data_IF_462059733805
#
_entry.id   IF_462059733805
#
_cell.length_a   1.000
_cell.length_b   1.000
_cell.length_c   1.000
_cell.angle_alpha   90.00
_cell.angle_beta   90.00
_cell.angle_gamma   90.00
#
_symmetry.space_group_name_H-M   'P 1'
#
loop_
_entity.id
_entity.type
_entity.pdbx_description
1 polymer ?
#
# COMPACT_ATOMS: atom_id res chain seq x y z
N UNK A 1 20.27 10.45 -5.22
CA UNK A 1 19.31 11.01 -5.01
C UNK A 1 19.24 11.20 -3.58
N UNK A 2 19.99 12.77 -3.29
CA UNK A 2 20.98 13.34 -2.26
C UNK A 2 20.92 14.64 -2.67
N UNK A 3 19.68 15.71 -3.06
CA UNK A 3 19.74 17.19 -3.00
C UNK A 3 18.48 17.80 -2.20
N UNK A 4 17.98 17.16 -1.27
CA UNK A 4 17.24 17.59 -0.43
C UNK A 4 17.71 18.29 0.66
N UNK A 5 18.94 18.12 1.06
CA UNK A 5 19.41 17.96 2.77
C UNK A 5 20.02 20.09 2.48
N UNK A 6 20.51 20.08 1.49
CA UNK A 6 21.40 21.34 1.41
C UNK A 6 20.29 22.24 1.25
N UNK A 7 18.95 22.34 0.16
CA UNK A 7 18.45 23.30 -0.04
C UNK A 7 17.38 23.61 1.56
N UNK A 8 17.07 22.42 2.34
CA UNK A 8 16.99 22.75 3.86
C UNK A 8 17.68 23.51 5.10
N UNK A 9 19.20 23.50 4.78
CA UNK A 9 20.19 24.15 5.44
C UNK A 9 20.02 25.45 4.36
N UNK A 10 19.88 26.14 3.51
CA UNK A 10 19.19 27.38 3.30
C UNK A 10 18.59 27.97 3.61
N UNK A 11 16.85 27.07 3.43
CA UNK A 11 15.69 28.00 4.02
C UNK A 11 16.27 28.06 5.95
N UNK A 12 16.86 27.15 6.98
CA UNK A 12 16.99 27.54 7.92
C UNK A 12 17.62 28.59 8.05
N UNK A 13 18.97 28.70 7.13
CA UNK A 13 19.91 29.88 7.18
C UNK A 13 18.92 30.92 6.73
N UNK A 14 18.23 31.22 6.09
CA UNK A 14 16.97 32.31 5.68
C UNK A 14 16.41 32.43 6.70
N UNK A 15 15.88 31.45 7.23
CA UNK A 15 14.66 31.80 8.62
C UNK A 15 15.81 32.72 9.78
N UNK A 16 17.26 31.77 10.05
CA UNK A 16 17.99 32.66 10.96
C UNK A 16 18.38 34.14 10.41
N UNK A 17 18.71 34.35 9.35
CA UNK A 17 18.97 35.96 8.62
C UNK A 17 17.58 36.32 8.57
N UNK A 18 16.49 36.05 8.77
CA UNK A 18 14.91 36.52 8.24
C UNK A 18 14.72 37.09 9.95
N UNK A 19 14.87 36.40 10.69
CA UNK A 19 14.49 36.80 12.58
C UNK A 19 15.71 37.65 12.88
N UNK A 20 17.19 37.66 12.44
CA UNK A 20 18.15 38.37 12.54
C UNK A 20 18.07 40.08 11.51
N UNK A 21 17.49 39.79 11.00
CA UNK A 21 17.41 40.79 9.82
C UNK A 21 15.43 41.67 9.60
N UNK A 22 15.10 41.27 11.04
CA UNK A 22 14.03 42.64 10.91
C UNK A 22 14.38 44.10 10.40
N UNK A 23 15.28 44.24 9.71
CA UNK A 23 15.92 45.38 9.09
C UNK A 23 16.51 45.30 7.65
N UNK A 24 15.81 45.99 6.83
CA UNK A 24 16.29 45.98 5.27
C UNK A 24 16.24 45.15 4.24
N UNK A 25 15.83 45.21 2.99
CA UNK A 25 15.75 44.27 1.93
C UNK A 25 16.61 43.71 0.87
N UNK A 26 17.60 43.06 1.72
CA UNK A 26 19.00 42.88 1.23
C UNK A 26 18.96 41.72 1.29
N UNK A 27 18.14 40.70 1.88
CA UNK A 27 18.57 39.21 2.28
C UNK A 27 18.96 38.57 1.78
N UNK A 28 18.67 38.76 -0.07
CA UNK A 28 18.64 37.75 -1.14
C UNK A 28 20.03 38.02 -1.53
N UNK A 29 20.61 39.10 -1.37
CA UNK A 29 22.08 39.18 -1.92
C UNK A 29 22.87 38.78 -0.47
N UNK A 30 22.79 39.06 0.56
CA UNK A 30 23.72 39.10 1.60
C UNK A 30 23.97 37.01 1.61
N UNK A 31 22.59 36.11 1.03
CA UNK A 31 22.85 34.83 1.03
C UNK A 31 23.23 34.61 -0.48
N UNK A 32 23.31 34.96 -1.52
CA UNK A 32 23.61 34.84 -2.39
C UNK A 32 25.67 35.28 -2.59
N UNK A 33 25.66 36.28 -1.59
CA UNK A 33 27.24 36.54 -1.05
C UNK A 33 28.28 35.26 -0.33
N UNK A 34 27.26 34.20 0.20
CA UNK A 34 28.02 33.53 1.17
C UNK A 34 27.55 32.35 0.43
N UNK A 35 26.77 31.62 -0.35
CA UNK A 35 26.48 30.07 -1.05
C UNK A 35 26.23 30.45 -2.25
N UNK A 36 27.22 31.57 -2.96
CA UNK A 36 27.34 31.58 -4.79
C UNK A 36 26.28 32.58 -4.83
N UNK A 37 26.76 32.70 -6.40
CA UNK A 37 25.92 33.17 -7.60
C UNK A 37 24.76 32.77 -7.37
N UNK A 38 23.68 32.81 -7.55
CA UNK A 38 22.25 31.71 -8.27
C UNK A 38 22.07 30.88 -6.86
N UNK A 39 21.98 31.10 -5.62
CA UNK A 39 21.70 30.36 -4.44
C UNK A 39 20.47 30.42 -4.29
N UNK A 40 19.53 31.58 -4.51
CA UNK A 40 18.25 31.96 -4.15
C UNK A 40 17.92 32.92 -5.30
N UNK A 41 16.57 33.36 -5.89
CA UNK A 41 16.59 34.03 -6.74
C UNK A 41 15.49 35.00 -5.78
N UNK A 42 15.21 36.21 -5.89
CA UNK A 42 14.52 37.48 -5.09
C UNK A 42 13.57 36.85 -4.93
N UNK A 43 12.47 36.67 -6.28
CA UNK A 43 11.04 35.73 -6.16
C UNK A 43 10.90 35.00 -4.96
N UNK A 44 11.99 34.07 -4.57
CA UNK A 44 12.04 32.74 -3.40
C UNK A 44 12.15 32.92 -2.04
N UNK A 45 13.25 34.31 -2.15
CA UNK A 45 12.93 34.99 -0.57
C UNK A 45 12.01 35.77 -0.48
N UNK A 46 11.05 36.08 -1.17
CA UNK A 46 10.19 37.40 -0.59
C UNK A 46 8.13 36.11 -0.46
N UNK A 47 9.04 35.04 -1.37
CA UNK A 47 7.90 34.31 -1.16
C UNK A 47 7.86 33.34 0.21
N UNK A 48 9.34 33.20 0.72
CA UNK A 48 9.07 32.43 1.93
C UNK A 48 9.15 33.71 2.83
N UNK A 49 9.52 35.15 2.70
CA UNK A 49 9.20 36.13 3.99
C UNK A 49 8.21 35.89 3.74
N UNK A 50 6.72 35.85 3.03
CA UNK A 50 5.10 35.57 3.81
C UNK A 50 5.05 34.68 4.34
N UNK A 51 5.56 34.00 4.01
CA UNK A 51 5.60 31.96 4.89
C UNK A 51 5.53 32.28 5.64
N UNK A 52 7.13 32.82 6.47
CA UNK A 52 7.23 32.90 7.81
C UNK A 52 6.77 33.59 8.78
N UNK A 53 6.45 35.34 7.81
CA UNK A 53 5.35 35.92 8.38
C UNK A 53 3.89 35.61 8.90
N UNK A 54 3.58 34.40 8.23
CA UNK A 54 2.66 33.85 8.65
C UNK A 54 2.73 32.50 9.94
N UNK A 55 4.15 32.61 10.06
CA UNK A 55 4.61 31.35 11.58
C UNK A 55 4.58 29.93 10.76
N UNK A 56 4.35 29.97 9.12
CA UNK A 56 4.53 28.92 9.10
C UNK A 56 5.84 28.04 8.12
N UNK A 57 5.81 27.28 9.08
CA UNK A 57 7.30 26.68 8.86
C UNK A 57 8.04 25.74 8.37
N UNK A 58 6.64 25.02 7.48
CA UNK A 58 6.21 23.65 7.33
C UNK A 58 7.94 23.86 5.94
N UNK A 59 9.00 23.23 5.52
CA UNK A 59 9.62 23.32 4.33
C UNK A 59 9.25 22.43 3.68
N UNK A 60 7.73 21.59 3.69
CA UNK A 60 7.48 20.48 2.64
C UNK A 60 6.68 21.93 1.30
N UNK A 61 7.18 21.21 -0.11
CA UNK A 61 6.28 21.83 -0.93
C UNK A 61 4.96 21.10 -0.77
N UNK A 62 4.26 22.07 -1.13
CA UNK A 62 2.71 22.07 -1.23
C UNK A 62 2.66 20.44 -2.54
N UNK A 63 1.47 20.18 -2.10
CA UNK A 63 1.18 19.40 -3.31
C UNK A 63 0.92 19.89 -4.22
N UNK A 64 1.36 19.80 -5.57
CA UNK A 64 1.93 20.48 -6.69
C UNK A 64 0.13 20.13 -7.00
N UNK A 65 -0.45 21.08 -8.03
CA UNK A 65 -1.66 21.30 -8.87
C UNK A 65 -1.87 20.25 -9.71
N UNK A 66 -1.30 19.01 -9.44
CA UNK A 66 -0.42 17.90 -10.40
C UNK A 66 -2.45 17.27 -10.74
N UNK A 67 -3.44 16.78 -11.70
CA UNK A 67 -4.31 16.54 -12.03
C UNK A 67 -4.62 15.36 -11.38
N UNK A 68 -5.97 15.40 -10.07
CA UNK A 68 -6.43 14.95 -9.57
C UNK A 68 -7.33 14.09 -10.85
N UNK A 69 -6.56 12.93 -10.86
CA UNK A 69 -7.60 12.02 -12.05
C UNK A 69 -8.61 11.82 -11.10
N UNK A 70 -9.87 12.41 -11.03
CA UNK A 70 -11.06 11.23 -10.39
C UNK A 70 -11.71 10.10 -11.40
N UNK A 71 -10.77 9.08 -10.78
CA UNK A 71 -10.84 8.29 -11.01
C UNK A 71 -11.98 7.79 -9.72
N UNK A 72 -13.04 6.49 -10.13
CA UNK A 72 -14.01 6.32 -9.48
C UNK A 72 -13.18 4.87 -9.04
N UNK A 73 -12.58 4.79 -8.08
CA UNK A 73 -11.99 3.42 -7.21
C UNK A 73 -13.14 2.11 -7.07
N UNK A 74 -14.16 2.74 -6.53
CA UNK A 74 -15.42 1.68 -6.66
C UNK A 74 -15.85 1.04 -7.64
N UNK A 75 -15.83 1.76 -9.08
CA UNK A 75 -16.28 1.23 -10.09
C UNK A 75 -15.06 0.43 -10.56
N UNK A 76 -13.77 0.80 -10.21
CA UNK A 76 -13.00 -0.60 -10.90
C UNK A 76 -12.77 -1.68 -9.74
N UNK A 77 -12.89 -1.27 -8.53
CA UNK A 77 -13.37 -2.54 -7.69
C UNK A 77 -14.48 -3.36 -8.27
N UNK A 78 -15.90 -3.28 -8.66
CA UNK A 78 -16.76 -4.12 -8.98
C UNK A 78 -16.37 -4.35 -10.44
N UNK A 79 -15.52 -3.52 -11.31
CA UNK A 79 -14.98 -4.06 -12.89
C UNK A 79 -14.78 -5.53 -12.39
N UNK A 80 -13.26 -5.12 -11.65
CA UNK A 80 -12.47 -6.38 -10.86
C UNK A 80 -13.20 -7.64 -10.67
N UNK A 81 -14.48 -7.30 -9.55
CA UNK A 81 -15.13 -8.25 -9.09
C UNK A 81 -15.92 -9.40 -10.14
N UNK A 82 -16.60 -8.50 -11.13
CA UNK A 82 -17.77 -9.15 -11.89
C UNK A 82 -16.42 -9.89 -12.85
N UNK A 83 -15.60 -9.76 -13.83
CA UNK A 83 -14.48 -10.10 -14.47
C UNK A 83 -13.20 -9.53 -13.90
N UNK A 84 -12.60 -10.77 -13.40
CA UNK A 84 -10.90 -10.68 -13.09
C UNK A 84 -9.95 -10.81 -14.49
N UNK A 85 -10.78 -11.58 -15.48
CA UNK A 85 -9.64 -11.65 -16.76
C UNK A 85 -9.82 -10.28 -17.56
N UNK A 86 -10.49 -9.51 -17.08
CA UNK A 86 -11.19 -8.46 -18.26
C UNK A 86 -9.75 -7.56 -18.34
N UNK A 87 -9.17 -7.11 -20.19
CA UNK A 87 -8.01 -6.86 -20.55
C UNK A 87 -7.83 -4.92 -19.55
N UNK A 88 -6.41 -4.65 -19.43
CA UNK A 88 -6.87 -3.43 -18.93
C UNK A 88 -6.92 -2.55 -19.72
N UNK A 89 -6.96 -2.76 -21.90
CA UNK A 89 -7.57 -1.52 -22.48
C UNK A 89 -9.64 -2.01 -22.39
N UNK A 90 -9.89 -3.01 -22.16
CA UNK A 90 -11.73 -3.04 -22.12
C UNK A 90 -11.62 -2.26 -21.03
N UNK A 91 -10.87 -2.46 -19.56
CA UNK A 91 -11.85 -1.10 -18.82
C UNK A 91 -11.17 0.04 -18.91
N UNK A 92 -10.95 0.62 -19.75
CA UNK A 92 -10.27 1.99 -20.30
C UNK A 92 -11.26 2.40 -20.83
N UNK A 93 -11.93 1.58 -21.87
CA UNK A 93 -13.24 2.40 -22.70
C UNK A 93 -14.60 2.19 -21.94
N UNK A 94 -14.60 1.34 -20.98
CA UNK A 94 -15.53 1.96 -19.36
C UNK A 94 -15.24 2.36 -18.32
N UNK A 95 -14.22 2.70 -17.87
CA UNK A 95 -13.62 3.84 -16.83
C UNK A 95 -12.51 4.84 -17.94
N UNK A 96 -13.38 6.35 -18.21
CA UNK A 96 -13.29 7.07 -19.33
C UNK A 96 -11.50 7.21 -18.64
N UNK A 97 -10.66 7.19 -18.18
CA UNK A 97 -9.74 7.15 -18.07
C UNK A 97 -8.02 7.51 -18.97
N UNK A 98 -6.82 7.65 -19.40
CA UNK A 98 -5.68 7.49 -19.48
C UNK A 98 -5.33 5.93 -19.45
N UNK A 99 -4.72 5.60 -20.14
CA UNK A 99 -4.03 4.14 -20.28
C UNK A 99 -3.43 4.25 -18.52
N UNK A 100 -2.04 5.14 -19.01
CA UNK A 100 -1.33 5.77 -17.45
C UNK A 100 -1.96 6.14 -16.17
N UNK A 101 -2.80 6.54 -16.14
CA UNK A 101 -3.57 6.63 -15.03
C UNK A 101 -4.12 5.62 -14.35
N UNK A 102 -4.65 4.48 -15.52
CA UNK A 102 -5.28 3.22 -14.86
C UNK A 102 -4.02 2.05 -14.51
N UNK A 103 -2.56 2.39 -15.07
CA UNK A 103 -1.95 1.73 -14.25
C UNK A 103 -1.22 2.08 -13.16
N UNK A 104 -1.32 3.57 -12.81
CA UNK A 104 -0.99 4.02 -11.68
C UNK A 104 -1.77 3.50 -10.54
N UNK A 105 -2.71 3.51 -10.71
CA UNK A 105 -3.95 3.70 -10.07
C UNK A 105 -3.86 2.03 -9.63
N UNK A 106 -3.92 0.76 -10.57
CA UNK A 106 -4.27 -0.45 -10.69
C UNK A 106 -2.80 -0.79 -9.49
N UNK A 107 -1.53 -0.36 -9.50
CA UNK A 107 -0.47 -0.52 -8.47
C UNK A 107 -0.70 0.17 -7.33
N UNK A 108 -1.55 1.50 -7.33
CA UNK A 108 -2.07 1.61 -5.52
C UNK A 108 -2.86 0.84 -4.99
N UNK A 109 -4.19 0.18 -5.87
CA UNK A 109 -4.68 -0.96 -5.20
C UNK A 109 -3.94 -2.13 -4.98
N UNK A 110 -2.98 -2.30 -5.14
CA UNK A 110 -1.77 -3.60 -5.23
C UNK A 110 -2.63 -4.95 -6.15
N UNK A 111 -3.43 -4.18 -7.37
CA UNK A 111 -3.74 -5.19 -8.51
C UNK A 111 -2.37 -5.58 -9.25
N UNK A 112 -2.25 -7.12 -9.31
CA UNK A 112 -1.01 -7.90 -9.96
C UNK A 112 -2.12 -8.33 -11.44
N UNK A 113 -1.50 -8.27 -12.49
CA UNK A 113 -1.80 -9.05 -13.82
C UNK A 113 -1.01 -10.47 -13.58
N UNK A 114 -1.61 -11.58 -13.43
CA UNK A 114 -1.98 -12.80 -13.60
C UNK A 114 -1.79 -13.80 -14.44
N UNK A 115 -0.70 -14.69 -15.22
CA UNK A 115 -1.43 -15.23 -16.08
C UNK A 115 -2.52 -16.63 -15.36
N UNK A 116 -3.32 -16.84 -16.09
CA UNK A 116 -4.23 -18.57 -15.79
C UNK A 116 -3.49 -19.38 -15.71
N UNK A 117 -4.40 -20.31 -14.29
CA UNK A 117 -3.08 -21.32 -14.91
C UNK A 117 -4.15 -22.67 -15.79
N UNK A 118 -2.73 -23.51 -16.43
CA UNK A 118 -3.28 -24.54 -17.28
C UNK A 118 -4.16 -25.52 -16.79
N UNK A 119 -5.07 -25.87 -17.49
CA UNK A 119 -5.88 -26.76 -17.25
C UNK A 119 -6.18 -28.50 -18.08
N UNK A 120 -5.39 -29.21 -18.21
CA UNK A 120 -5.04 -30.33 -19.34
C UNK A 120 -6.25 -30.64 -19.63
N UNK A 121 -7.44 -30.49 -18.98
CA UNK A 121 -8.64 -31.16 -19.67
C UNK A 121 -9.76 -30.22 -19.24
N UNK A 122 -10.77 -29.76 -20.29
CA UNK A 122 -12.20 -29.36 -19.92
C UNK A 122 -13.31 -30.15 -19.53
N UNK A 123 -13.20 -30.70 -18.26
CA UNK A 123 -14.24 -31.42 -17.42
C UNK A 123 -15.38 -31.42 -17.81
N UNK A 124 -16.26 -32.06 -18.32
CA UNK A 124 -17.63 -32.22 -18.13
C UNK A 124 -18.54 -31.88 -16.87
N UNK A 125 -19.16 -31.47 -16.57
CA UNK A 125 -20.11 -31.69 -15.12
C UNK A 125 -20.07 -33.36 -14.24
N UNK A 126 -20.37 -33.66 -15.49
CA UNK A 126 -20.80 -35.41 -14.30
C UNK A 126 -18.90 -36.04 -14.19
N UNK A 127 -17.62 -35.11 -14.88
CA UNK A 127 -16.56 -35.48 -14.42
C UNK A 127 -15.76 -35.11 -13.18
N UNK A 128 -16.50 -33.74 -13.30
CA UNK A 128 -16.20 -32.86 -11.74
C UNK A 128 -16.61 -34.21 -10.72
N UNK A 129 -18.63 -34.00 -10.51
CA UNK A 129 -19.34 -34.65 -9.60
C UNK A 129 -18.50 -35.98 -9.58
N UNK A 130 -18.13 -37.08 -10.28
CA UNK A 130 -17.08 -38.28 -9.90
C UNK A 130 -16.22 -37.83 -9.26
N UNK A 131 -14.83 -37.15 -9.26
CA UNK A 131 -13.73 -37.14 -9.17
C UNK A 131 -14.32 -36.07 -7.87
N UNK A 132 -14.63 -35.30 -7.31
CA UNK A 132 -15.44 -34.63 -6.47
C UNK A 132 -15.74 -35.79 -5.22
N UNK A 133 -16.65 -36.70 -5.68
CA UNK A 133 -17.26 -37.94 -4.80
C UNK A 133 -15.98 -38.72 -4.61
N UNK A 134 -14.98 -39.40 -5.65
CA UNK A 134 -14.14 -39.83 -4.97
C UNK A 134 -13.24 -39.75 -4.55
N UNK A 135 -12.75 -38.18 -4.44
CA UNK A 135 -11.77 -37.34 -3.49
C UNK A 135 -12.50 -37.40 -2.47
N UNK A 136 -13.58 -37.27 -1.65
CA UNK A 136 -13.80 -37.34 -0.92
C UNK A 136 -14.34 -38.72 0.11
N UNK A 137 -14.50 -39.45 -0.38
CA UNK A 137 -14.48 -41.24 -0.10
C UNK A 137 -13.32 -41.47 0.21
N UNK A 138 -11.96 -40.92 -0.45
CA UNK A 138 -10.81 -41.21 -0.31
C UNK A 138 -10.28 -41.32 0.83
N UNK A 139 -10.91 -39.80 1.01
CA UNK A 139 -10.54 -38.67 1.91
C UNK A 139 -10.49 -39.22 3.40
N UNK A 140 -11.85 -39.55 3.43
CA UNK A 140 -12.89 -40.74 4.47
C UNK A 140 -12.05 -41.70 4.98
N UNK A 141 -11.81 -42.56 3.94
CA UNK A 141 -11.22 -44.11 4.12
C UNK A 141 -10.11 -43.76 4.77
N UNK A 142 -9.27 -42.86 4.44
CA UNK A 142 -8.20 -42.45 4.79
C UNK A 142 -8.01 -42.13 6.29
N UNK A 143 -8.89 -41.25 6.65
CA UNK A 143 -9.04 -41.00 8.04
C UNK A 143 -9.69 -41.83 9.06
N UNK A 144 -10.32 -42.66 8.20
CA UNK A 144 -10.80 -43.86 8.96
C UNK A 144 -9.75 -44.71 9.26
N UNK A 145 -9.13 -44.63 8.33
CA UNK A 145 -7.69 -46.10 8.59
C UNK A 145 -6.36 -45.58 9.71
N UNK A 146 -6.31 -44.31 9.59
CA UNK A 146 -5.34 -43.49 10.67
C UNK A 146 -5.36 -42.65 11.24
N UNK A 147 -7.14 -42.19 11.55
CA UNK A 147 -7.68 -41.72 12.48
C UNK A 147 -7.61 -42.71 13.54
N UNK A 148 -7.58 -43.70 14.10
CA UNK A 148 -7.34 -44.35 15.20
C UNK A 148 -5.99 -44.22 16.09
N UNK A 149 -5.43 -43.45 15.23
CA UNK A 149 -3.87 -42.85 16.33
C UNK A 149 -4.11 -41.02 16.62
N UNK A 150 -4.88 -40.78 16.15
CA UNK A 150 -5.36 -39.33 16.68
C UNK A 150 -6.70 -39.69 17.77
N UNK A 151 -7.33 -40.34 17.64
CA UNK A 151 -8.13 -41.06 18.39
C UNK A 151 -7.71 -41.42 20.51
N UNK A 152 -6.63 -42.12 20.16
CA UNK A 152 -5.94 -42.81 21.30
C UNK A 152 -5.22 -41.20 21.87
N UNK A 153 -4.75 -40.50 21.21
CA UNK A 153 -4.17 -39.28 21.81
C UNK A 153 -5.08 -38.22 22.14
N UNK A 154 -6.14 -37.87 21.65
CA UNK A 154 -7.03 -37.15 21.88
C UNK A 154 -7.46 -37.82 23.43
N UNK A 155 -8.49 -39.12 22.77
CA UNK A 155 -8.05 -40.12 24.24
C UNK A 155 -7.42 -40.31 25.90
N UNK A 156 -6.30 -39.97 25.18
CA UNK A 156 -5.64 -40.18 26.61
C UNK A 156 -4.83 -38.73 27.00
N UNK A 157 -4.86 -37.60 26.28
CA UNK A 157 -5.13 -36.01 26.21
C UNK A 157 -6.29 -35.58 27.74
N UNK A 158 -7.41 -36.52 27.20
CA UNK A 158 -9.01 -36.23 27.88
C UNK A 158 -8.45 -36.51 29.00
N UNK A 159 -8.25 -38.13 29.37
CA UNK A 159 -8.11 -39.08 30.49
C UNK A 159 -7.06 -38.15 31.45
N UNK A 160 -5.63 -38.03 30.73
CA UNK A 160 -4.98 -36.76 31.39
C UNK A 160 -5.68 -35.72 32.10
N UNK A 161 -6.18 -34.85 31.13
CA UNK A 161 -6.95 -33.79 32.03
C UNK A 161 -8.12 -34.19 32.79
N UNK A 162 -8.65 -35.08 32.97
CA UNK A 162 -9.82 -35.56 34.04
C UNK A 162 -8.88 -36.06 35.07
N UNK A 163 -7.56 -36.63 35.26
CA UNK A 163 -6.68 -36.89 36.37
C UNK A 163 -6.30 -35.81 37.00
N UNK A 164 -5.32 -34.51 36.11
CA UNK A 164 -5.19 -33.50 36.74
C UNK A 164 -6.47 -33.08 37.86
N UNK A 165 -7.61 -32.67 36.78
CA UNK A 165 -8.72 -31.75 37.53
C UNK A 165 -9.38 -32.86 38.77
N UNK A 166 -9.17 -34.11 38.36
CA UNK A 166 -9.78 -35.00 40.06
C UNK A 166 -8.40 -34.48 41.37
N UNK A 167 -7.64 -34.32 40.45
CA UNK A 167 -6.02 -34.14 41.83
C UNK A 167 -6.08 -33.07 42.85
N UNK A 168 -6.59 -31.99 41.64
CA UNK A 168 -6.71 -30.16 42.36
C UNK A 168 -8.64 -30.08 42.75
N UNK A 169 -9.42 -31.26 42.78
CA UNK A 169 -10.52 -31.11 43.57
C UNK A 169 -10.13 -32.11 44.73
N UNK A 170 -9.42 -32.27 45.16
CA UNK A 170 -9.50 -33.98 46.14
C UNK A 170 -8.30 -33.07 47.11
N UNK A 171 -8.14 -32.13 47.35
CA UNK A 171 -7.95 -31.83 48.47
C UNK A 171 -8.66 -30.25 49.45
#
# INVERSE_FOLDING_TARGET
MECHDEENELFCLLHLLLIKVLKTAKTARDICAVYGDDAIADRTDRDWYVKFKKENFDFKDTPRSGNPVAFDEELLHQLSHENTRQATRELTEEIKCSHTAKGQHLHSIRKVQECGAWVRYALSNNNKNQRATISTDLHARHHSTHGYNNDLFTELLLAMKIKKKKKMVGT
#
